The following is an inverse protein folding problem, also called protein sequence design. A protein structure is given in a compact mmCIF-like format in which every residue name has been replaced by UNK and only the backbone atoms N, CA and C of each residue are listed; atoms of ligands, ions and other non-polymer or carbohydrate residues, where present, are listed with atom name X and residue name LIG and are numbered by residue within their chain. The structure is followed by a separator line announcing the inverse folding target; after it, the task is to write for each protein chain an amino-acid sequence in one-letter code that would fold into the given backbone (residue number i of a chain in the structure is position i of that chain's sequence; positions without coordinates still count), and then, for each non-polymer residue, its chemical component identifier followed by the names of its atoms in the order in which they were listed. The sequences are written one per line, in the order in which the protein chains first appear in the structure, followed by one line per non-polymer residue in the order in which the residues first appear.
data_IF_953134570122
#
_entry.id   IF_953134570122
#
_cell.length_a   1.000
_cell.length_b   1.000
_cell.length_c   1.000
_cell.angle_alpha   90.00
_cell.angle_beta   90.00
_cell.angle_gamma   90.00
#
_symmetry.space_group_name_H-M   'P 1'
#
loop_
_entity.id
_entity.type
_entity.pdbx_description
1 polymer ?
#
# COMPACT_ATOMS: atom_id res chain seq x y z
N UNK A 1 0.46 8.11 -5.53
CA UNK A 1 -0.52 7.52 -6.48
C UNK A 1 -0.24 5.96 -6.47
N UNK A 2 -1.68 5.19 -6.11
CA UNK A 2 -1.60 4.05 -5.99
C UNK A 2 -2.27 3.40 -7.58
N UNK A 3 -1.17 2.34 -8.18
CA UNK A 3 -2.42 1.68 -9.38
C UNK A 3 -2.37 0.58 -9.42
N UNK A 4 -3.44 0.33 -10.08
CA UNK A 4 -3.68 -1.73 -10.02
C UNK A 4 -3.14 -1.99 -11.49
N UNK A 5 -2.91 -2.88 -12.07
CA UNK A 5 -2.08 -3.51 -12.94
C UNK A 5 -3.06 -4.54 -13.17
N UNK A 6 -3.48 -4.99 -14.33
CA UNK A 6 -3.93 -6.49 -14.55
C UNK A 6 -2.56 -7.12 -15.13
N UNK A 7 -2.04 -6.57 -16.35
CA UNK A 7 -1.35 -6.95 -16.64
C UNK A 7 0.10 -6.51 -16.68
N UNK A 8 0.82 -7.02 -15.51
CA UNK A 8 1.63 -6.15 -14.47
C UNK A 8 3.22 -6.21 -15.70
N UNK A 9 3.30 -7.25 -16.37
CA UNK A 9 4.56 -7.29 -17.04
C UNK A 9 4.87 -6.34 -17.84
N UNK A 10 3.79 -5.75 -18.76
CA UNK A 10 3.39 -5.40 -19.84
C UNK A 10 2.97 -4.06 -19.42
N UNK A 11 2.39 -3.62 -18.45
CA UNK A 11 2.05 -2.46 -18.20
C UNK A 11 3.01 -1.80 -17.34
N UNK A 12 3.24 -2.22 -16.53
CA UNK A 12 4.39 -1.58 -15.68
C UNK A 12 5.26 -1.11 -16.54
N UNK A 13 5.81 -1.79 -17.33
CA UNK A 13 6.86 -0.81 -18.08
C UNK A 13 5.97 0.79 -18.83
N UNK A 14 5.35 0.35 -19.50
CA UNK A 14 4.01 1.22 -20.25
C UNK A 14 3.69 2.77 -19.45
N UNK A 15 3.86 2.19 -17.66
CA UNK A 15 2.95 3.26 -17.03
C UNK A 15 4.35 4.01 -16.63
N UNK A 16 5.50 3.66 -16.15
CA UNK A 16 7.15 4.30 -16.32
C UNK A 16 7.23 4.65 -17.13
N UNK A 17 6.96 4.99 -18.26
CA UNK A 17 7.26 5.42 -19.61
C UNK A 17 6.55 6.82 -19.57
N UNK A 18 4.81 6.48 -19.65
CA UNK A 18 4.11 7.63 -18.82
C UNK A 18 4.05 8.69 -18.11
N UNK A 19 4.63 8.07 -17.31
CA UNK A 19 4.90 9.15 -15.87
C UNK A 19 6.18 9.71 -16.43
N UNK A 20 7.28 9.15 -16.59
CA UNK A 20 8.46 9.87 -17.33
C UNK A 20 8.63 11.12 -18.06
N UNK A 21 7.45 10.44 -19.08
CA UNK A 21 7.01 12.02 -20.06
C UNK A 21 6.13 12.94 -19.29
N UNK A 22 5.22 12.51 -18.36
CA UNK A 22 4.83 13.47 -17.86
C UNK A 22 5.69 14.73 -17.21
N UNK A 23 6.75 13.89 -16.41
CA UNK A 23 7.83 14.38 -15.68
C UNK A 23 8.13 15.17 -16.46
N UNK A 24 8.63 14.85 -17.56
CA UNK A 24 9.58 15.71 -18.72
C UNK A 24 8.61 17.00 -18.80
N UNK A 25 7.27 17.42 -19.10
CA UNK A 25 6.45 18.43 -19.48
C UNK A 25 6.23 18.62 -17.88
N UNK A 26 5.89 18.52 -17.02
CA UNK A 26 5.67 19.00 -15.66
C UNK A 26 7.50 19.83 -15.11
N UNK A 27 8.23 19.23 -15.89
CA UNK A 27 9.71 19.56 -14.74
C UNK A 27 9.80 18.82 -13.75
N UNK A 28 9.13 17.19 -13.16
CA UNK A 28 9.48 16.41 -12.22
C UNK A 28 10.04 15.55 -12.67
N UNK A 29 11.46 14.84 -11.63
CA UNK A 29 11.84 14.01 -12.33
C UNK A 29 11.01 12.75 -11.01
N UNK A 30 10.40 12.03 -11.27
CA UNK A 30 10.01 10.34 -10.51
C UNK A 30 10.96 9.71 -9.92
N UNK A 31 11.24 9.98 -8.77
CA UNK A 31 12.27 8.65 -7.77
C UNK A 31 11.65 6.95 -8.40
N UNK A 32 12.57 6.34 -9.02
CA UNK A 32 12.03 4.61 -9.86
C UNK A 32 12.31 4.38 -8.34
N UNK A 33 13.36 4.40 -7.14
CA UNK A 33 13.33 3.21 -6.53
C UNK A 33 12.80 3.41 -5.19
N UNK A 34 11.59 4.84 -5.30
CA UNK A 34 10.75 4.51 -3.94
C UNK A 34 9.70 4.10 -4.70
N UNK A 35 9.68 3.53 -6.44
CA UNK A 35 8.05 2.76 -6.12
C UNK A 35 8.33 1.29 -5.95
N UNK A 36 7.62 0.85 -4.96
CA UNK A 36 7.15 -0.57 -4.74
C UNK A 36 5.89 -1.11 -5.13
N UNK A 37 6.14 -2.26 -6.03
CA UNK A 37 5.04 -2.86 -6.47
C UNK A 37 4.32 -3.77 -4.87
N UNK A 38 3.50 -4.08 -4.77
CA UNK A 38 2.56 -5.14 -4.10
C UNK A 38 1.45 -5.89 -4.56
N UNK A 39 2.11 -7.18 -4.97
CA UNK A 39 1.24 -8.33 -5.45
C UNK A 39 -0.06 -9.02 -4.88
N UNK A 40 -1.02 -9.15 -5.39
CA UNK A 40 -2.57 -9.77 -5.01
C UNK A 40 -2.17 -11.06 -5.45
N UNK A 41 -1.75 -11.52 -6.30
CA UNK A 41 -1.93 -12.74 -7.48
C UNK A 41 -1.02 -14.16 -6.63
N UNK A 42 -1.12 -15.44 -6.87
CA UNK A 42 -0.49 -16.40 -6.34
C UNK A 42 0.70 -16.68 -6.29
N UNK A 43 1.78 -17.35 -5.25
CA UNK A 43 2.99 -17.48 -5.38
C UNK A 43 3.83 -17.70 -6.58
N UNK A 44 2.97 -18.57 -7.93
CA UNK A 44 3.84 -19.31 -8.41
C UNK A 44 4.34 -18.15 -9.99
N UNK A 45 3.44 -16.86 -10.23
CA UNK A 45 3.37 -15.95 -10.97
C UNK A 45 3.92 -14.89 -10.31
N UNK A 46 4.32 -14.68 -9.19
CA UNK A 46 5.04 -13.47 -8.85
C UNK A 46 6.80 -13.76 -8.81
N UNK A 47 6.87 -14.78 -8.49
CA UNK A 47 8.60 -14.86 -9.17
C UNK A 47 9.04 -14.14 -10.84
N UNK A 48 8.16 -14.56 -11.75
CA UNK A 48 7.61 -14.42 -13.17
C UNK A 48 8.01 -12.78 -13.37
N UNK A 49 6.89 -12.09 -12.44
CA UNK A 49 6.71 -10.98 -12.43
C UNK A 49 7.48 -9.89 -11.61
N UNK A 50 8.09 -10.54 -10.67
CA UNK A 50 9.57 -10.01 -9.80
C UNK A 50 10.53 -9.78 -10.73
N UNK A 51 10.63 -10.67 -11.30
CA UNK A 51 12.05 -10.89 -12.50
C UNK A 51 11.46 -9.98 -13.37
N UNK A 52 10.30 -9.42 -13.44
CA UNK A 52 10.36 -9.46 -15.26
C UNK A 52 9.80 -7.45 -14.78
N UNK A 53 9.73 -7.01 -13.60
CA UNK A 53 9.31 -5.85 -13.13
C UNK A 53 10.31 -4.72 -12.46
N UNK A 54 10.52 -3.25 -12.66
CA UNK A 54 11.66 -3.05 -12.64
C UNK A 54 11.75 -2.27 -11.29
N UNK A 55 10.53 -2.34 -10.29
CA UNK A 55 10.23 -2.16 -9.00
C UNK A 55 10.54 -3.09 -8.32
N UNK A 56 11.20 -2.38 -6.75
CA UNK A 56 11.23 -3.28 -5.55
C UNK A 56 9.65 -3.98 -5.16
N UNK A 57 10.03 -4.93 -5.17
CA UNK A 57 8.68 -6.08 -4.39
C UNK A 57 8.96 -5.98 -3.09
N UNK A 58 7.94 -5.57 -2.18
CA UNK A 58 7.70 -6.27 -1.05
C UNK A 58 6.66 -7.08 -1.05
N UNK A 59 6.61 -8.12 -0.39
CA UNK A 59 6.33 -9.52 0.19
C UNK A 59 4.63 -9.66 0.37
N UNK A 60 4.84 -8.77 2.08
CA UNK A 60 3.81 -9.13 3.08
C UNK A 60 3.03 -8.05 3.10
N UNK A 61 4.00 -6.76 3.05
CA UNK A 61 3.02 -5.34 3.65
C UNK A 61 3.97 -4.28 2.94
N UNK A 62 3.12 -2.99 2.83
CA UNK A 62 3.75 -1.82 2.38
C UNK A 62 3.11 -0.57 3.00
N UNK A 63 3.89 0.29 3.33
CA UNK A 63 3.53 1.71 4.12
C UNK A 63 2.54 2.89 3.32
N UNK A 64 1.92 3.72 3.21
CA UNK A 64 1.21 4.21 2.59
C UNK A 64 0.73 4.95 3.43
N UNK A 65 0.70 6.28 3.31
CA UNK A 65 0.43 7.78 4.13
C UNK A 65 0.17 7.17 5.49
N UNK A 66 0.93 6.57 6.09
CA UNK A 66 0.96 5.88 7.67
C UNK A 66 0.57 4.87 7.69
N UNK A 67 -0.46 4.29 6.75
CA UNK A 67 -1.07 3.14 6.66
C UNK A 67 -0.25 2.24 6.52
N UNK A 68 -0.46 0.95 7.02
CA UNK A 68 -0.07 -0.78 6.86
C UNK A 68 -1.04 -1.25 5.69
N UNK A 69 -0.67 -1.26 4.42
CA UNK A 69 -1.35 -2.06 3.08
C UNK A 69 -1.17 -3.36 3.52
N UNK A 70 -2.20 -4.47 3.73
CA UNK A 70 -1.83 -5.77 3.80
C UNK A 70 -2.08 -6.47 2.36
N UNK A 71 -2.28 -7.90 2.21
CA UNK A 71 -2.79 -8.55 0.70
C UNK A 71 -4.22 -8.81 1.61
N UNK A 72 -4.37 -9.52 2.71
CA UNK A 72 -5.44 -9.75 3.32
C UNK A 72 -6.45 -8.53 3.93
N UNK A 73 -7.24 -7.87 3.15
CA UNK A 73 -7.89 -7.05 3.29
C UNK A 73 -8.41 -6.80 5.13
N UNK A 74 -8.76 -8.62 5.44
CA UNK A 74 -9.18 -8.83 6.61
C UNK A 74 -8.34 -8.25 7.83
N UNK A 75 -6.64 -8.17 7.73
CA UNK A 75 -6.12 -7.86 8.52
C UNK A 75 -5.60 -6.36 8.59
N UNK A 76 -6.07 -5.66 7.77
CA UNK A 76 -6.59 -4.07 7.23
C UNK A 76 -7.00 -3.50 8.79
N UNK A 77 -7.60 -4.44 9.55
CA UNK A 77 -8.28 -3.29 10.18
C UNK A 77 -7.11 -3.45 11.35
N UNK A 78 -6.75 -4.87 11.77
CA UNK A 78 -5.69 -5.28 13.15
C UNK A 78 -4.69 -4.61 12.92
N UNK A 79 -3.91 -4.62 12.12
CA UNK A 79 -2.55 -3.57 11.49
C UNK A 79 -2.84 -2.20 11.87
N UNK A 80 -3.37 -1.64 11.57
CA UNK A 80 -3.85 -0.18 11.28
C UNK A 80 -4.93 0.86 12.55
N UNK A 81 -5.79 -0.28 13.16
CA UNK A 81 -6.87 0.75 14.00
C UNK A 81 -7.14 -0.28 15.08
N UNK A 82 -6.65 -2.05 15.10
CA UNK A 82 -7.17 -2.50 16.79
C UNK A 82 -6.66 -1.81 17.71
N UNK A 83 -5.45 -0.94 17.62
CA UNK A 83 -4.64 0.16 19.24
C UNK A 83 -5.87 1.29 19.28
N UNK A 84 -6.04 1.99 18.22
CA UNK A 84 -7.11 3.27 18.26
C UNK A 84 -8.33 2.96 18.55
N UNK A 85 -8.96 1.66 18.59
CA UNK A 85 -10.53 0.87 18.63
C UNK A 85 -10.66 1.15 20.11
N UNK A 86 -9.65 0.29 20.69
CA UNK A 86 -9.36 -0.32 21.65
C UNK A 86 -9.67 0.98 22.89
N UNK A 87 -8.33 1.96 22.34
CA UNK A 87 -8.47 3.52 23.28
C UNK A 87 -9.46 4.09 23.60
N UNK A 88 -10.31 4.19 21.82
CA UNK A 88 -11.78 4.53 22.44
C UNK A 88 -12.84 4.00 23.21
N UNK A 89 -12.84 2.90 22.78
CA UNK A 89 -13.82 1.76 23.95
C UNK A 89 -13.28 2.20 25.48
N UNK A 90 -11.88 2.12 25.98
CA UNK A 90 -11.55 2.70 27.20
C UNK A 90 -12.17 4.04 27.50
N UNK A 91 -12.11 5.09 27.12
CA UNK A 91 -12.99 6.24 27.01
C UNK A 91 -13.88 6.45 27.10
N UNK A 92 -14.51 5.87 26.28
CA UNK A 92 -16.00 6.09 26.73
C UNK A 92 -16.67 5.21 27.65
N UNK A 93 -15.91 4.22 28.29
CA UNK A 93 -16.24 3.48 29.52
C UNK A 93 -16.15 4.84 30.70
N UNK A 94 -14.93 5.20 30.62
CA UNK A 94 -14.31 6.37 31.96
C UNK A 94 -15.35 7.52 31.59
N UNK A 95 -15.79 8.04 30.42
CA UNK A 95 -16.54 9.09 30.29
C UNK A 95 -18.20 8.89 30.74
N UNK A 96 -18.37 7.20 30.73
CA UNK A 96 -19.88 7.15 31.41
C UNK A 96 -19.69 6.54 32.86
N UNK A 97 -18.49 6.26 33.58
CA UNK A 97 -18.78 5.97 34.78
C UNK A 97 -18.30 7.90 35.70
N UNK A 98 -17.88 8.68 34.98
CA UNK A 98 -17.76 10.27 35.35
C UNK A 98 -19.36 10.40 35.23
N UNK A 99 -20.15 10.34 34.55
CA UNK A 99 -21.65 10.40 34.33
C UNK A 99 -22.34 10.13 35.35
N UNK A 100 -22.19 8.72 35.85
CA UNK A 100 -22.91 8.04 36.82
C UNK A 100 -22.61 8.15 38.32
N UNK A 101 -21.66 9.26 38.83
CA UNK A 101 -21.30 10.03 39.79
C UNK A 101 -21.70 11.68 39.64
#
# INVERSE_FOLDING_TARGET
MVLYLENPIILAKKQLELINNFGKVSRYKINVQKLVAFFYTNTQVKSQIRNAIPFTTDRKRIKYLGIQLTRDVKDLYNENYQHCSKKLEMIQRNEKTFRVH
#
